data_IF_119295844311
#
_entry.id   IF_119295844311
#
_cell.length_a   1.000
_cell.length_b   1.000
_cell.length_c   1.000
_cell.angle_alpha   90.00
_cell.angle_beta   90.00
_cell.angle_gamma   90.00
#
_symmetry.space_group_name_H-M   'P 1'
#
loop_
_entity.id
_entity.type
_entity.pdbx_description
1 polymer ?
#
# COMPACT_ATOMS: atom_id res chain seq x y z
N UNK A 1 1.90 -10.78 -24.01
CA UNK A 1 3.33 -10.95 -23.09
C UNK A 1 3.14 -9.18 -22.64
N UNK A 2 3.49 -8.72 -21.65
CA UNK A 2 4.10 -7.75 -21.64
C UNK A 2 5.36 -7.55 -21.28
N UNK A 3 6.07 -6.07 -21.71
CA UNK A 3 7.52 -6.33 -21.63
C UNK A 3 7.68 -5.01 -20.93
N UNK A 4 8.21 -4.70 -19.70
CA UNK A 4 8.35 -3.73 -18.73
C UNK A 4 10.05 -3.50 -18.26
N UNK A 5 10.53 -2.75 -19.12
CA UNK A 5 12.03 -2.32 -18.87
C UNK A 5 12.27 -0.95 -19.11
N UNK A 6 11.16 -0.46 -18.20
CA UNK A 6 11.20 0.75 -18.37
C UNK A 6 12.10 1.48 -17.20
N UNK A 7 12.89 0.68 -16.46
CA UNK A 7 13.79 0.98 -15.20
C UNK A 7 15.23 1.33 -15.46
N UNK A 8 15.52 2.51 -14.55
CA UNK A 8 16.96 3.17 -14.65
C UNK A 8 18.28 2.06 -14.99
N UNK A 9 18.29 1.30 -14.23
CA UNK A 9 19.66 0.44 -14.29
C UNK A 9 19.59 -0.04 -15.37
N UNK A 10 18.91 -0.57 -16.22
CA UNK A 10 19.31 -0.69 -17.98
C UNK A 10 20.26 0.41 -18.58
N UNK A 11 19.66 1.73 -18.31
CA UNK A 11 20.76 2.94 -18.64
C UNK A 11 22.53 2.67 -18.57
N UNK A 12 22.92 2.22 -17.19
CA UNK A 12 23.83 1.82 -17.02
C UNK A 12 24.62 0.52 -17.18
N UNK A 13 23.72 -0.43 -17.66
CA UNK A 13 24.35 -1.38 -19.14
C UNK A 13 24.26 -1.23 -20.32
N UNK A 14 23.92 0.35 -20.30
CA UNK A 14 24.06 0.42 -21.71
C UNK A 14 22.89 0.12 -22.79
N UNK A 15 21.78 -0.54 -22.15
CA UNK A 15 20.20 -1.09 -22.70
C UNK A 15 19.32 0.47 -22.70
N UNK A 16 18.45 0.40 -23.50
CA UNK A 16 17.04 1.17 -23.80
C UNK A 16 16.07 0.77 -23.09
N UNK A 17 15.84 1.59 -22.23
CA UNK A 17 14.30 1.32 -21.66
C UNK A 17 13.32 1.23 -22.95
N UNK A 18 12.44 0.40 -22.62
CA UNK A 18 11.21 0.06 -23.14
C UNK A 18 10.38 -0.61 -22.58
N UNK A 19 8.95 -0.26 -23.49
CA UNK A 19 7.86 -0.89 -23.06
C UNK A 19 6.99 -0.97 -23.65
N UNK A 20 6.47 -2.35 -23.92
CA UNK A 20 5.59 -2.52 -25.11
C UNK A 20 4.78 -4.16 -24.80
N UNK A 21 3.96 -4.38 -26.03
CA UNK A 21 3.39 -5.85 -25.69
C UNK A 21 4.05 -6.31 -26.89
N UNK A 22 4.31 -7.60 -26.16
CA UNK A 22 5.40 -8.36 -27.05
C UNK A 22 4.53 -9.49 -27.43
N UNK A 23 3.77 -9.77 -26.95
CA UNK A 23 2.75 -10.98 -27.50
C UNK A 23 1.70 -11.14 -27.04
N UNK A 24 -0.16 -11.12 -27.69
CA UNK A 24 -0.95 -10.92 -27.73
C UNK A 24 -1.89 -9.41 -27.56
N UNK A 25 -3.05 -9.18 -27.12
CA UNK A 25 -3.10 -7.86 -27.24
C UNK A 25 -3.61 -7.30 -25.94
N UNK A 26 -3.85 -6.14 -25.53
CA UNK A 26 -3.81 -5.62 -24.66
C UNK A 26 -4.90 -4.36 -24.70
N UNK A 27 -6.05 -4.03 -24.38
CA UNK A 27 -6.71 -3.40 -24.38
C UNK A 27 -7.38 -2.80 -23.45
N UNK A 28 -6.56 -2.41 -22.27
CA UNK A 28 -6.48 -1.51 -21.24
C UNK A 28 -5.84 -2.74 -19.81
N UNK A 29 -6.49 -2.05 -18.46
CA UNK A 29 -5.89 -2.78 -17.51
C UNK A 29 -6.99 -4.32 -17.63
N UNK A 30 -6.09 -5.01 -17.00
CA UNK A 30 -6.09 -6.44 -16.68
C UNK A 30 -6.95 -6.42 -15.15
N UNK A 31 -8.01 -7.27 -14.96
CA UNK A 31 -8.65 -7.56 -13.57
C UNK A 31 -7.52 -9.16 -13.05
N UNK A 32 -7.24 -8.82 -11.87
CA UNK A 32 -6.52 -10.18 -11.33
C UNK A 32 -7.12 -10.42 -10.03
N UNK A 33 -7.34 -11.48 -9.76
CA UNK A 33 -7.88 -11.77 -8.09
C UNK A 33 -6.23 -12.21 -7.67
N UNK A 34 -6.43 -11.26 -6.54
CA UNK A 34 -4.58 -11.65 -5.29
C UNK A 34 -6.08 -11.91 -4.05
N UNK A 35 -5.89 -13.59 -3.78
CA UNK A 35 -6.33 -13.91 -2.31
C UNK A 35 -8.11 -13.13 -2.61
N UNK A 36 -8.53 -13.47 -3.80
CA UNK A 36 -9.94 -13.47 -3.61
C UNK A 36 -10.52 -12.00 -3.75
N UNK A 37 -9.49 -10.72 -3.83
CA UNK A 37 -9.96 -9.61 -3.59
C UNK A 37 -9.24 -9.19 -5.45
N UNK A 38 -10.09 -8.59 -6.27
CA UNK A 38 -10.04 -8.49 -7.87
C UNK A 38 -9.67 -7.11 -7.65
N UNK A 39 -8.82 -7.12 -8.42
CA UNK A 39 -7.54 -5.73 -8.75
C UNK A 39 -7.93 -5.24 -9.81
N UNK A 40 -8.06 -4.13 -10.19
CA UNK A 40 -8.18 -3.85 -11.75
C UNK A 40 -6.41 -2.92 -11.80
N UNK A 41 -5.52 -3.82 -12.93
CA UNK A 41 -4.15 -3.64 -12.86
C UNK A 41 -3.84 -3.40 -14.13
N UNK A 42 -3.16 -1.84 -13.78
CA UNK A 42 -2.46 -1.66 -15.07
C UNK A 42 -1.12 -1.58 -15.35
N UNK A 43 -1.30 -2.63 -16.70
CA UNK A 43 0.20 -2.83 -16.62
C UNK A 43 1.18 -2.76 -17.47
N UNK A 44 0.91 -1.57 -18.35
CA UNK A 44 1.45 -0.22 -18.66
C UNK A 44 2.04 1.07 -17.90
N UNK A 45 1.20 1.59 -17.71
CA UNK A 45 1.91 2.61 -16.57
C UNK A 45 1.72 2.54 -15.33
N UNK A 46 1.32 1.08 -14.61
CA UNK A 46 1.38 1.53 -13.49
C UNK A 46 2.65 0.91 -12.50
N UNK A 47 3.07 1.43 -11.71
CA UNK A 47 3.73 0.73 -10.60
C UNK A 47 4.05 -0.27 -10.50
N UNK A 48 5.88 -0.40 -11.02
CA UNK A 48 6.48 -2.18 -11.08
C UNK A 48 5.84 -2.63 -12.37
N UNK A 49 4.93 -3.75 -12.09
CA UNK A 49 4.66 -4.45 -13.06
C UNK A 49 2.37 -4.13 -12.72
N UNK A 50 2.55 -3.08 -12.18
CA UNK A 50 1.01 -2.78 -11.74
C UNK A 50 0.60 -3.00 -10.62
N UNK A 51 1.41 -3.95 -10.02
CA UNK A 51 0.99 -4.33 -8.38
C UNK A 51 2.02 -5.31 -7.66
N UNK A 52 2.13 -5.10 -6.36
CA UNK A 52 3.26 -5.83 -5.79
C UNK A 52 2.53 -7.33 -5.14
N UNK A 53 3.01 -8.08 -6.16
CA UNK A 53 2.84 -9.54 -5.91
C UNK A 53 3.59 -10.20 -4.96
N UNK A 54 4.54 -9.51 -4.36
CA UNK A 54 5.35 -10.20 -3.00
C UNK A 54 4.92 -10.03 -1.98
N UNK A 55 3.94 -8.74 -2.08
CA UNK A 55 3.07 -8.90 -0.71
C UNK A 55 1.46 -9.42 -0.51
N UNK A 56 1.40 -10.55 -1.62
CA UNK A 56 -0.05 -11.37 -1.20
C UNK A 56 0.10 -11.67 0.42
N UNK A 57 1.51 -12.52 0.35
CA UNK A 57 1.12 -13.57 1.91
C UNK A 57 0.65 -12.95 2.79
N UNK A 58 1.77 -11.56 2.88
CA UNK A 58 1.37 -10.14 4.09
C UNK A 58 0.42 -9.89 4.02
N UNK A 59 -0.76 -9.14 3.09
CA UNK A 59 -1.89 -9.37 3.01
C UNK A 59 -2.43 -9.89 3.63
N UNK A 60 -2.51 -11.66 3.45
CA UNK A 60 -3.55 -12.45 3.57
C UNK A 60 -3.10 -12.66 5.38
N UNK A 61 -2.00 -12.72 6.10
CA UNK A 61 -1.35 -13.07 7.32
C UNK A 61 -2.19 -11.90 7.95
N UNK A 62 -1.87 -10.36 7.71
CA UNK A 62 -2.10 -9.50 8.59
C UNK A 62 -3.82 -9.42 8.11
N UNK A 63 -4.47 -10.09 7.32
CA UNK A 63 -6.22 -9.91 7.50
C UNK A 63 -6.98 -11.03 8.70
N UNK A 64 -6.27 -11.78 8.52
CA UNK A 64 -6.36 -12.88 9.93
C UNK A 64 -5.97 -12.41 10.99
N UNK A 65 -5.94 -11.27 11.12
CA UNK A 65 -5.96 -10.22 12.85
C UNK A 65 -7.19 -9.13 12.54
N UNK A 66 -7.97 -8.76 11.03
CA UNK A 66 -8.41 -7.49 10.74
C UNK A 66 -10.13 -7.42 11.40
N UNK A 67 -10.13 -9.11 11.69
CA UNK A 67 -12.05 -9.60 11.58
C UNK A 67 -12.25 -8.34 13.00
N UNK A 68 -13.53 -7.28 12.93
CA UNK A 68 -14.25 -6.87 14.13
C UNK A 68 -13.31 -5.79 14.45
N UNK A 69 -12.23 -5.40 13.50
CA UNK A 69 -11.09 -4.36 13.88
C UNK A 69 -11.03 -2.95 13.68
N UNK A 70 -10.56 -1.97 13.82
CA UNK A 70 -10.72 -0.71 13.37
C UNK A 70 -8.79 -0.96 12.60
N UNK A 71 -8.96 -0.84 11.65
CA UNK A 71 -7.66 -0.78 10.65
C UNK A 71 -7.25 0.68 10.09
N UNK A 72 -5.95 0.89 10.09
CA UNK A 72 -5.56 1.70 9.59
C UNK A 72 -3.91 1.25 8.24
N UNK A 73 -4.30 1.25 7.43
CA UNK A 73 -3.36 0.89 6.22
C UNK A 73 -2.54 2.33 5.97
N UNK A 74 -1.08 2.69 6.46
CA UNK A 74 -0.28 3.78 5.83
C UNK A 74 0.57 3.48 4.70
N UNK A 75 0.47 4.25 3.58
CA UNK A 75 1.04 4.09 2.63
C UNK A 75 0.46 3.01 1.70
N UNK A 76 -1.10 3.21 1.47
CA UNK A 76 -1.74 1.96 1.14
C UNK A 76 -1.83 1.71 0.12
N UNK A 77 -1.18 2.94 -0.91
CA UNK A 77 -1.54 2.44 -2.42
C UNK A 77 -2.41 2.20 -3.10
N UNK A 78 -3.03 1.32 -3.61
CA UNK A 78 -4.19 0.59 -4.17
C UNK A 78 -5.25 -0.19 -3.35
N UNK A 79 -4.84 -0.06 -1.75
CA UNK A 79 -5.28 -0.73 -1.03
C UNK A 79 -5.41 -2.15 -0.92
N UNK A 80 -3.98 -2.26 -1.12
CA UNK A 80 -3.75 -3.84 -0.98
C UNK A 80 -4.22 -4.78 0.37
N UNK A 81 -3.59 -4.22 1.53
CA UNK A 81 -3.63 -4.56 2.62
C UNK A 81 -5.25 -3.91 3.06
N UNK A 82 -5.94 -3.00 2.60
CA UNK A 82 -7.08 -2.30 3.55
C UNK A 82 -7.95 -3.06 2.78
N UNK A 83 -7.97 -3.31 1.52
CA UNK A 83 -9.08 -3.91 1.24
C UNK A 83 -9.48 -5.68 1.72
N UNK A 84 -8.13 -6.60 1.99
CA UNK A 84 -7.61 -7.39 2.65
C UNK A 84 -8.36 -7.78 3.63
N UNK A 85 -8.17 -6.66 4.39
CA UNK A 85 -9.02 -6.39 5.97
C UNK A 85 -10.38 -5.77 5.96
N UNK A 86 -10.31 -5.12 4.71
CA UNK A 86 -12.07 -4.92 4.25
C UNK A 86 -13.18 -6.14 4.14
N UNK A 87 -12.16 -6.66 3.69
CA UNK A 87 -12.57 -8.78 2.91
C UNK A 87 -12.68 -9.34 4.31
N UNK A 88 -11.82 -9.34 5.10
CA UNK A 88 -11.90 -10.49 6.62
C UNK A 88 -12.71 -9.73 7.89
N UNK A 89 -13.37 -8.73 6.99
CA UNK A 89 -14.64 -8.19 8.21
C UNK A 89 -14.13 -6.95 9.31
N UNK A 90 -13.26 -6.53 9.03
CA UNK A 90 -12.74 -5.56 9.19
C UNK A 90 -14.00 -4.18 9.86
N UNK A 91 -14.34 -3.89 10.94
CA UNK A 91 -15.02 -2.81 11.62
C UNK A 91 -15.05 -1.46 10.90
N UNK A 92 -13.50 -1.15 10.49
CA UNK A 92 -13.49 0.14 9.88
C UNK A 92 -12.23 -0.54 9.39
N UNK A 93 -12.34 0.56 8.25
CA UNK A 93 -10.58 0.78 7.23
C UNK A 93 -10.55 1.62 6.65
N UNK A 94 -9.31 2.24 7.01
CA UNK A 94 -8.73 3.67 6.64
C UNK A 94 -7.45 3.62 5.87
N UNK A 95 -7.26 4.12 4.62
CA UNK A 95 -6.14 4.10 3.72
C UNK A 95 -5.30 4.76 4.04
N UNK A 96 -4.28 5.58 4.02
CA UNK A 96 -3.92 6.58 3.74
C UNK A 96 -2.38 6.58 2.46
N UNK A 97 -2.38 7.51 1.57
CA UNK A 97 -1.25 7.81 0.34
C UNK A 97 -1.38 9.60 0.01
N UNK A 98 -0.20 9.78 -0.19
CA UNK A 98 0.10 10.74 -1.55
C UNK A 98 -0.30 10.80 -2.79
N UNK A 99 -0.70 9.89 -3.26
CA UNK A 99 -0.95 9.24 -4.15
C UNK A 99 -2.26 9.11 -4.57
N UNK A 100 -3.38 10.95 -5.16
CA UNK A 100 -4.29 10.73 -5.29
C UNK A 100 -4.48 9.64 -6.55
N UNK A 101 -3.77 9.30 -7.59
CA UNK A 101 -4.22 8.45 -8.56
C UNK A 101 -4.03 7.20 -7.92
N UNK A 102 -3.17 6.54 -7.42
CA UNK A 102 -3.31 5.45 -6.46
C UNK A 102 -5.24 5.23 -5.65
N UNK A 103 -5.09 6.14 -4.75
CA UNK A 103 -6.38 5.93 -4.07
C UNK A 103 -7.79 5.91 -5.35
N UNK A 104 -7.66 6.90 -5.90
CA UNK A 104 -9.23 6.60 -7.03
C UNK A 104 -8.84 4.98 -7.39
N UNK A 105 -7.79 4.26 -7.72
CA UNK A 105 -7.63 2.99 -8.34
C UNK A 105 -7.93 2.54 -6.79
N UNK A 106 -7.92 2.60 -5.65
CA UNK A 106 -7.88 1.66 -4.28
C UNK A 106 -9.47 1.89 -4.04
N UNK A 107 -10.21 3.33 -4.41
CA UNK A 107 -11.76 3.08 -4.04
C UNK A 107 -12.33 2.15 -5.07
N UNK A 108 -12.05 2.60 -6.59
CA UNK A 108 -12.41 1.46 -7.38
C UNK A 108 -12.61 0.08 -7.58
N UNK A 109 -11.25 -0.27 -6.76
CA UNK A 109 -10.70 -2.16 -6.30
C UNK A 109 -11.89 -1.80 -5.44
N UNK A 110 -11.96 -1.32 -4.09
CA UNK A 110 -13.00 -1.51 -3.13
C UNK A 110 -14.67 -1.39 -3.89
N UNK A 111 -15.17 -0.72 -4.57
CA UNK A 111 -16.25 -0.50 -5.04
C UNK A 111 -16.42 -1.79 -6.13
N UNK A 112 -15.57 -2.37 -6.75
CA UNK A 112 -15.66 -3.56 -7.84
C UNK A 112 -15.49 -4.79 -7.27
N UNK A 113 -14.95 -4.62 -5.39
CA UNK A 113 -15.45 -5.58 -4.50
C UNK A 113 -16.49 -5.60 -3.42
N UNK A 114 -17.16 -4.90 -3.90
CA UNK A 114 -18.23 -4.75 -2.99
C UNK A 114 -17.29 -4.31 -1.32
N UNK A 115 -16.52 -3.98 -1.04
CA UNK A 115 -16.17 -3.90 0.06
C UNK A 115 -15.54 -2.06 0.62
N UNK A 116 -15.99 -2.35 2.20
CA UNK A 116 -16.31 -0.67 2.57
C UNK A 116 -14.72 -0.63 2.96
N UNK A 117 -13.61 0.54 2.88
CA UNK A 117 -13.08 1.13 3.07
C UNK A 117 -13.24 2.51 2.93
N UNK A 118 -12.63 3.39 3.72
CA UNK A 118 -12.47 4.79 3.58
C UNK A 118 -11.11 5.00 3.23
N UNK A 119 -10.24 6.16 1.92
CA UNK A 119 -9.12 6.77 1.62
C UNK A 119 -8.98 7.91 1.81
N UNK A 120 -7.59 8.48 2.67
CA UNK A 120 -7.54 10.14 2.49
C UNK A 120 -5.95 10.38 1.90
N UNK A 121 -6.20 11.34 1.08
CA UNK A 121 -4.87 11.71 0.18
C UNK A 121 -4.31 12.14 1.86
N UNK A 122 -3.15 12.02 2.04
CA UNK A 122 -2.25 12.62 3.36
C UNK A 122 -0.82 12.13 3.27
N UNK A 123 -0.13 12.92 3.16
CA UNK A 123 1.22 12.61 3.94
C UNK A 123 1.01 12.06 5.37
N UNK A 124 1.48 10.18 5.54
CA UNK A 124 1.41 9.64 6.59
C UNK A 124 2.56 10.62 7.49
N UNK A 125 3.44 10.97 7.64
CA UNK A 125 4.16 11.87 8.40
C UNK A 125 3.08 12.63 9.37
N UNK A 126 3.02 13.45 8.39
CA UNK A 126 2.15 14.73 8.98
C UNK A 126 0.96 14.15 9.64
N UNK A 127 -0.42 13.06 9.44
CA UNK A 127 -1.20 12.57 9.41
C UNK A 127 -0.64 11.63 10.84
N UNK A 128 -0.12 11.13 11.22
CA UNK A 128 0.39 10.55 11.99
C UNK A 128 0.66 11.18 13.06
N UNK A 129 1.66 12.46 12.97
CA UNK A 129 1.46 13.81 13.63
C UNK A 129 0.51 14.30 14.08
N UNK A 130 0.21 14.43 13.62
CA UNK A 130 -1.55 15.24 13.95
C UNK A 130 -2.41 14.38 15.26
N UNK A 131 -2.29 13.09 14.72
CA UNK A 131 -3.24 12.51 14.95
C UNK A 131 -2.97 10.97 16.01
N UNK A 132 -1.54 11.15 16.51
CA UNK A 132 -1.09 10.35 17.32
C UNK A 132 -0.69 11.34 18.86
N UNK A 133 -1.66 12.08 19.88
CA UNK A 133 -1.98 12.70 20.78
C UNK A 133 -2.08 11.66 21.80
N UNK A 134 -1.34 11.92 23.25
CA UNK A 134 -1.40 11.14 24.02
C UNK A 134 -2.74 10.24 24.39
N UNK A 135 -3.93 10.18 23.99
CA UNK A 135 -4.84 9.19 24.62
C UNK A 135 -5.96 9.23 22.92
N UNK A 136 -5.16 8.83 21.99
CA UNK A 136 -5.08 8.68 20.38
C UNK A 136 -5.51 7.30 20.51
N UNK A 137 -5.57 6.28 20.86
CA UNK A 137 -6.16 5.06 20.93
C UNK A 137 -7.35 4.67 19.60
N UNK A 138 -7.07 4.95 18.59
CA UNK A 138 -8.34 4.83 17.37
C UNK A 138 -8.32 3.62 16.50
N UNK A 139 -6.98 2.79 16.40
CA UNK A 139 -7.13 1.76 15.34
C UNK A 139 -6.80 0.51 16.53
N UNK A 140 -7.13 -0.66 16.25
CA UNK A 140 -6.63 -2.03 16.66
C UNK A 140 -5.55 -2.49 15.85
N UNK A 141 -5.57 -1.98 14.70
CA UNK A 141 -4.38 -2.32 13.75
C UNK A 141 -3.97 -0.91 13.03
N UNK A 142 -2.28 -1.44 13.24
CA UNK A 142 -2.05 -0.35 12.17
C UNK A 142 -0.97 -1.11 11.36
N UNK A 143 -0.92 -0.35 9.84
CA UNK A 143 0.02 -0.87 9.16
C UNK A 143 0.86 -0.15 8.33
N UNK A 144 2.34 -0.33 8.50
CA UNK A 144 2.86 0.33 8.01
C UNK A 144 3.94 -0.07 6.44
N UNK A 145 3.58 -0.46 5.38
CA UNK A 145 4.59 -0.64 4.59
C UNK A 145 5.04 0.46 3.27
N UNK A 146 5.97 1.14 4.09
CA UNK A 146 6.40 2.57 3.71
C UNK A 146 7.52 2.30 2.73
N UNK A 147 7.69 3.35 1.50
CA UNK A 147 8.87 2.71 0.40
C UNK A 147 9.77 2.90 1.00
N UNK A 148 11.14 3.01 0.83
CA UNK A 148 12.41 3.17 0.88
C UNK A 148 12.68 4.68 1.05
N UNK A 149 13.35 4.95 2.33
CA UNK A 149 13.24 6.69 2.61
C UNK A 149 14.69 6.84 2.24
N UNK A 150 15.63 5.52 1.70
CA UNK A 150 16.65 6.20 1.69
C UNK A 150 17.67 5.52 0.16
N UNK A 151 18.15 6.19 -0.50
CA UNK A 151 18.98 5.56 -1.76
C UNK A 151 20.15 5.47 -1.90
N UNK A 152 21.12 5.88 -1.16
CA UNK A 152 22.30 5.96 -0.68
C UNK A 152 22.59 5.62 0.53
N UNK A 153 24.18 5.34 0.63
CA UNK A 153 24.37 5.10 2.35
C UNK A 153 24.57 6.33 3.27
N UNK A 154 24.90 7.50 2.55
CA UNK A 154 24.52 8.81 3.06
C UNK A 154 23.62 9.06 4.00
N UNK A 155 22.24 9.04 3.43
CA UNK A 155 20.79 9.14 4.07
C UNK A 155 20.25 7.86 4.70
N UNK A 156 21.39 7.05 5.22
CA UNK A 156 20.78 5.95 6.29
C UNK A 156 20.43 6.51 7.54
N UNK A 157 20.96 7.48 8.24
CA UNK A 157 20.70 7.91 9.69
C UNK A 157 19.62 8.84 9.31
N UNK A 158 19.12 9.44 8.21
CA UNK A 158 17.87 9.97 8.40
C UNK A 158 16.91 9.34 8.20
N UNK A 159 16.83 7.84 7.01
CA UNK A 159 15.97 7.37 7.02
C UNK A 159 15.22 5.96 8.11
N UNK A 160 16.65 6.26 9.23
CA UNK A 160 16.45 5.51 10.67
C UNK A 160 15.93 6.40 11.36
N UNK A 161 15.80 7.52 11.38
CA UNK A 161 15.07 8.60 12.32
C UNK A 161 13.30 8.66 11.48
N UNK A 162 13.33 8.66 10.13
CA UNK A 162 12.25 8.66 9.52
C UNK A 162 11.12 7.12 9.71
N UNK A 163 11.52 6.19 9.54
CA UNK A 163 11.46 4.36 10.11
C UNK A 163 10.91 4.60 11.31
N UNK A 164 11.99 5.26 12.73
CA UNK A 164 11.63 5.57 14.09
C UNK A 164 10.31 6.35 14.51
N UNK A 165 10.62 7.62 13.62
CA UNK A 165 9.43 8.51 14.07
C UNK A 165 8.16 7.38 13.31
N UNK A 166 7.92 7.25 12.35
CA UNK A 166 6.66 6.69 12.05
C UNK A 166 5.80 5.44 12.95
N UNK A 167 7.06 4.40 13.57
CA UNK A 167 6.85 3.33 14.13
C UNK A 167 6.14 3.59 15.86
N UNK A 168 7.26 5.18 16.35
CA UNK A 168 6.62 5.52 17.67
C UNK A 168 5.01 5.92 17.39
N UNK A 169 5.15 6.88 16.36
CA UNK A 169 3.65 7.27 16.41
C UNK A 169 2.60 6.03 15.89
N UNK A 170 2.93 5.62 15.39
CA UNK A 170 1.56 3.96 14.92
C UNK A 170 1.47 3.33 16.07
N UNK A 171 2.51 3.21 17.25
CA UNK A 171 2.46 2.52 18.64
C UNK A 171 1.56 3.49 19.21
N UNK A 172 1.61 4.76 19.40
CA UNK A 172 0.55 5.44 20.08
C UNK A 172 -1.20 5.57 19.61
N UNK A 173 -1.30 5.24 18.00
CA UNK A 173 -2.53 5.29 18.11
C UNK A 173 -3.13 3.79 18.59
N UNK A 174 -2.38 2.80 19.12
CA UNK A 174 -2.57 1.49 19.34
C UNK A 174 -2.94 1.24 20.75
N UNK A 175 -4.13 0.84 21.13
CA UNK A 175 -4.04 -0.21 22.24
C UNK A 175 -2.97 -0.68 22.88
N UNK A 176 -2.75 -0.82 24.09
CA UNK A 176 -1.86 -2.11 24.43
C UNK A 176 -1.92 -3.18 24.11
N UNK A 177 -3.11 -3.86 23.16
CA UNK A 177 -3.56 -5.17 22.82
C UNK A 177 -3.89 -5.15 21.32
N UNK A 178 -3.05 -3.96 20.64
CA UNK A 178 -3.22 -3.65 19.44
C UNK A 178 -2.40 -4.00 18.31
N UNK A 179 -1.84 -4.39 17.57
CA UNK A 179 -1.20 -4.96 16.86
C UNK A 179 -0.42 -3.71 15.44
N UNK A 180 0.66 -3.92 15.72
CA UNK A 180 1.37 -3.29 14.40
C UNK A 180 2.38 -4.10 13.56
N UNK A 181 1.67 -3.90 12.11
CA UNK A 181 2.66 -4.91 10.66
C UNK A 181 3.20 -3.98 10.19
#
# INVERSE_FOLDING_TARGET
IVERNDVRSREFEGLQQSKSVLHGELTGPVNAALNGVSFNIDLMEGHKTGTYLDQQINHALVANHCADKRVLDCFTFQGGFALHAAKAGASEVLGLDQSEEALTQARANALANDLKATFEQSNVFDWLKKNSGKEAREFDVVILDPPSFTRNRASVPDALRGYKEIHLRALRLLPPSGLLA
#
